data_IF_758643783133
#
_entry.id   IF_758643783133
#
_cell.length_a   1.000
_cell.length_b   1.000
_cell.length_c   1.000
_cell.angle_alpha   90.00
_cell.angle_beta   90.00
_cell.angle_gamma   90.00
#
_symmetry.space_group_name_H-M   'P 1'
#
loop_
_entity.id
_entity.type
_entity.pdbx_description
1 polymer ?
#
# COMPACT_ATOMS: atom_id res chain seq x y z
N UNK A 1 10.84 -6.42 -16.75
CA UNK A 1 11.61 -7.41 -15.63
C UNK A 1 12.72 -6.76 -15.84
N UNK A 2 13.67 -6.81 -14.61
CA UNK A 2 15.08 -6.77 -14.63
C UNK A 2 15.67 -8.04 -14.66
N UNK A 3 16.38 -9.00 -15.25
CA UNK A 3 16.33 -9.86 -15.70
C UNK A 3 18.05 -10.12 -15.14
N UNK A 4 18.23 -11.76 -14.39
CA UNK A 4 19.40 -11.81 -13.81
C UNK A 4 20.06 -12.17 -14.70
N UNK A 5 22.17 -11.16 -14.41
CA UNK A 5 22.87 -11.72 -15.26
C UNK A 5 23.94 -12.33 -15.25
N UNK A 6 24.86 -12.99 -15.94
CA UNK A 6 26.11 -13.93 -15.36
C UNK A 6 27.06 -13.31 -16.59
N UNK A 7 28.46 -12.92 -15.75
CA UNK A 7 29.47 -12.34 -16.70
C UNK A 7 30.05 -13.62 -17.07
N UNK A 8 30.65 -13.85 -18.02
CA UNK A 8 31.30 -15.09 -18.90
C UNK A 8 32.53 -14.41 -19.02
N UNK A 9 33.35 -14.90 -19.27
CA UNK A 9 34.21 -15.00 -20.50
C UNK A 9 34.27 -13.98 -21.74
N UNK A 10 33.56 -14.50 -22.58
CA UNK A 10 32.83 -13.77 -23.34
C UNK A 10 31.51 -12.82 -23.75
N UNK A 11 31.39 -12.85 -22.18
CA UNK A 11 30.64 -11.24 -22.01
C UNK A 11 29.49 -11.55 -21.01
N UNK A 12 28.46 -10.41 -20.98
CA UNK A 12 27.51 -10.88 -20.35
C UNK A 12 26.20 -11.66 -20.88
N UNK A 13 25.92 -12.15 -20.02
CA UNK A 13 24.51 -13.66 -20.45
C UNK A 13 23.73 -13.56 -19.73
N UNK A 14 22.47 -13.46 -20.42
CA UNK A 14 20.85 -13.13 -19.21
C UNK A 14 20.76 -14.84 -19.01
N UNK A 15 20.31 -15.15 -17.92
CA UNK A 15 20.03 -16.13 -17.08
C UNK A 15 18.29 -15.96 -17.46
N UNK A 16 17.96 -17.28 -17.97
CA UNK A 16 16.42 -17.26 -17.57
C UNK A 16 16.09 -17.97 -16.56
N UNK A 17 15.00 -17.90 -16.15
CA UNK A 17 14.66 -18.72 -14.61
C UNK A 17 13.84 -19.87 -15.08
N UNK A 18 13.93 -20.58 -13.99
CA UNK A 18 13.39 -22.11 -14.24
C UNK A 18 11.99 -22.15 -13.72
N UNK A 19 11.21 -22.66 -14.25
CA UNK A 19 9.97 -22.76 -13.37
C UNK A 19 9.70 -23.77 -12.49
N UNK A 20 8.92 -23.69 -11.38
CA UNK A 20 8.60 -24.43 -10.49
C UNK A 20 8.16 -25.57 -10.65
N UNK A 21 8.27 -26.70 -10.52
CA UNK A 21 7.86 -27.95 -10.67
C UNK A 21 6.50 -28.59 -9.94
N UNK A 22 6.50 -27.80 -9.00
CA UNK A 22 5.46 -27.98 -7.80
C UNK A 22 4.93 -26.94 -7.24
N UNK A 23 4.04 -26.51 -6.58
CA UNK A 23 3.32 -25.33 -6.23
C UNK A 23 4.00 -25.35 -4.35
N UNK A 24 3.60 -26.66 -4.23
CA UNK A 24 4.96 -27.23 -3.04
C UNK A 24 6.07 -26.40 -2.66
N UNK A 25 6.79 -26.83 -4.11
CA UNK A 25 8.50 -26.15 -4.00
C UNK A 25 8.45 -24.87 -3.42
N UNK A 26 7.26 -23.23 -3.95
CA UNK A 26 7.31 -22.19 -3.75
C UNK A 26 7.11 -22.29 -2.06
N UNK A 27 5.79 -22.87 -1.69
CA UNK A 27 5.11 -22.83 -0.36
C UNK A 27 5.82 -22.89 0.48
N UNK A 28 7.10 -24.54 0.28
CA UNK A 28 8.30 -24.53 1.24
C UNK A 28 9.17 -23.66 1.25
N UNK A 29 9.50 -22.83 0.22
CA UNK A 29 10.57 -21.94 0.03
C UNK A 29 9.87 -20.35 0.68
N UNK A 30 8.91 -20.04 0.95
CA UNK A 30 8.19 -19.02 1.57
C UNK A 30 8.13 -19.66 3.14
N UNK A 31 7.71 -20.56 3.70
CA UNK A 31 7.50 -21.10 5.09
C UNK A 31 8.72 -20.84 5.48
N UNK A 32 9.95 -21.04 5.40
CA UNK A 32 11.28 -21.12 5.37
C UNK A 32 11.95 -19.63 5.65
N UNK A 33 11.53 -19.08 4.55
CA UNK A 33 11.98 -17.97 3.79
C UNK A 33 11.09 -16.57 3.65
N UNK A 34 10.48 -16.77 5.32
CA UNK A 34 9.73 -15.39 5.10
C UNK A 34 9.72 -14.14 5.01
N UNK A 35 11.40 -13.92 5.08
CA UNK A 35 12.18 -12.27 5.82
C UNK A 35 12.65 -11.85 4.04
N UNK A 36 12.21 -13.15 2.84
CA UNK A 36 12.86 -13.16 1.77
C UNK A 36 11.70 -12.51 0.76
N UNK A 37 10.38 -11.94 1.52
CA UNK A 37 9.15 -11.14 0.69
C UNK A 37 9.61 -9.95 0.82
N UNK A 38 9.54 -9.30 -0.03
CA UNK A 38 10.29 -7.55 -0.26
C UNK A 38 8.61 -7.03 0.29
N UNK A 39 8.14 -6.74 1.00
CA UNK A 39 6.40 -6.49 2.16
C UNK A 39 6.85 -5.05 2.01
N UNK A 40 6.32 -3.79 1.40
CA UNK A 40 6.11 -2.10 1.77
C UNK A 40 6.09 -2.19 3.50
N UNK A 41 6.77 -1.65 3.72
CA UNK A 41 7.39 -1.30 5.47
C UNK A 41 8.41 -2.52 5.82
N UNK A 42 8.23 -3.32 5.06
CA UNK A 42 9.68 -4.31 5.64
C UNK A 42 9.78 -5.09 6.82
N UNK A 43 8.11 -5.07 7.14
CA UNK A 43 7.87 -6.06 8.37
C UNK A 43 9.10 -7.06 9.18
N UNK A 44 9.04 -7.65 10.14
CA UNK A 44 9.51 -8.84 10.28
C UNK A 44 8.03 -9.80 10.52
N UNK A 45 8.54 -10.71 9.11
CA UNK A 45 6.90 -11.56 9.08
C UNK A 45 7.37 -13.16 10.31
N UNK A 46 6.20 -13.46 11.28
CA UNK A 46 6.41 -14.35 12.44
C UNK A 46 5.63 -15.39 11.27
N UNK A 47 6.30 -16.83 11.07
CA UNK A 47 5.15 -17.94 10.46
C UNK A 47 4.48 -18.28 11.77
N UNK A 48 3.46 -18.20 11.54
CA UNK A 48 2.27 -19.64 12.63
C UNK A 48 2.37 -20.54 12.16
N UNK A 49 1.63 -20.99 10.63
CA UNK A 49 0.72 -22.12 10.30
C UNK A 49 0.84 -22.11 9.24
N UNK A 50 0.86 -23.23 8.56
CA UNK A 50 0.82 -23.46 7.28
C UNK A 50 -0.57 -24.53 7.19
N UNK A 51 -1.04 -24.75 6.25
CA UNK A 51 -2.08 -24.82 5.71
C UNK A 51 -3.00 -25.26 6.45
N UNK A 52 -4.14 -23.67 6.89
CA UNK A 52 -4.42 -23.39 7.98
C UNK A 52 -6.06 -23.71 7.82
N UNK A 53 -6.89 -24.17 8.49
CA UNK A 53 -8.07 -24.73 8.13
C UNK A 53 -8.88 -22.95 8.20
N UNK A 54 -9.29 -22.46 7.68
CA UNK A 54 -10.68 -21.03 7.51
C UNK A 54 -11.78 -21.37 6.72
N UNK A 55 -12.71 -21.48 7.53
CA UNK A 55 -14.30 -21.93 7.19
C UNK A 55 -13.94 -22.97 6.07
N UNK A 56 -14.35 -22.57 5.04
CA UNK A 56 -14.51 -24.14 3.90
C UNK A 56 -13.26 -24.28 3.42
N UNK A 57 -12.34 -23.25 3.69
CA UNK A 57 -10.83 -23.19 2.79
C UNK A 57 -9.84 -23.53 3.88
N UNK A 58 -8.44 -23.81 3.25
CA UNK A 58 -7.28 -23.74 3.48
C UNK A 58 -6.41 -22.74 3.26
N UNK A 59 -5.56 -22.17 4.31
CA UNK A 59 -4.56 -20.62 3.89
C UNK A 59 -3.67 -21.38 3.82
N UNK A 60 -2.83 -21.30 2.72
CA UNK A 60 -1.55 -22.00 2.75
C UNK A 60 -0.15 -21.91 3.88
N UNK A 61 -0.38 -20.07 4.18
CA UNK A 61 0.40 -19.77 4.78
C UNK A 61 -0.45 -18.61 5.74
N UNK A 62 -0.11 -18.92 7.04
CA UNK A 62 -0.58 -17.60 8.67
C UNK A 62 0.96 -16.92 8.87
N UNK A 63 1.20 -15.81 8.83
CA UNK A 63 2.02 -15.06 9.64
C UNK A 63 1.56 -14.10 10.52
N UNK A 64 2.45 -13.30 11.27
CA UNK A 64 2.24 -11.82 11.51
C UNK A 64 3.12 -10.94 11.84
N UNK A 65 3.09 -9.40 11.68
CA UNK A 65 4.06 -8.44 12.11
C UNK A 65 3.98 -8.48 13.12
N UNK A 66 5.42 -8.75 13.52
CA UNK A 66 6.06 -8.67 14.91
C UNK A 66 5.79 -7.23 15.78
N UNK A 67 6.18 -6.15 14.62
CA UNK A 67 6.25 -4.67 15.16
C UNK A 67 4.68 -4.41 15.40
N UNK A 68 3.42 -4.63 14.04
CA UNK A 68 2.66 -3.92 14.20
C UNK A 68 1.31 -5.28 14.73
N UNK A 69 1.79 -6.37 14.86
CA UNK A 69 0.83 -7.85 15.16
C UNK A 69 -0.34 -7.83 14.24
N UNK A 70 -0.28 -7.47 13.51
CA UNK A 70 -0.96 -7.40 11.97
C UNK A 70 -1.10 -8.94 11.22
N UNK A 71 -2.05 -10.15 11.71
CA UNK A 71 -2.35 -10.80 10.56
C UNK A 71 -1.96 -10.47 9.54
N UNK A 72 -1.01 -11.87 8.75
CA UNK A 72 -0.87 -11.98 7.38
C UNK A 72 -1.74 -13.15 7.14
N UNK A 73 -2.05 -13.15 5.85
CA UNK A 73 -2.58 -14.38 5.17
C UNK A 73 -1.86 -14.28 4.09
N UNK A 74 -1.35 -15.81 3.23
CA UNK A 74 -0.65 -15.75 2.41
C UNK A 74 -0.92 -16.78 1.32
N UNK A 75 -1.34 -16.56 0.59
CA UNK A 75 -1.34 -17.57 -0.63
C UNK A 75 -0.78 -18.11 -1.58
N UNK A 76 -0.05 -18.70 -2.01
CA UNK A 76 0.77 -19.48 -3.01
C UNK A 76 0.01 -19.96 -4.14
N UNK A 77 0.88 -19.52 -4.98
CA UNK A 77 0.15 -20.42 -6.52
C UNK A 77 0.91 -20.70 -7.57
N UNK A 78 1.35 -21.72 -8.36
CA UNK A 78 1.71 -21.65 -9.63
C UNK A 78 1.00 -20.79 -10.58
N UNK A 79 1.44 -19.74 -11.49
CA UNK A 79 0.90 -18.85 -12.74
C UNK A 79 -0.03 -19.66 -13.56
N UNK A 80 0.76 -21.00 -13.74
CA UNK A 80 -0.11 -22.52 -14.58
C UNK A 80 -1.19 -22.67 -14.15
N UNK A 81 -1.60 -22.10 -13.07
CA UNK A 81 -2.50 -22.81 -12.41
C UNK A 81 -3.63 -22.23 -11.43
N UNK A 82 -3.34 -21.00 -11.60
CA UNK A 82 -4.25 -19.60 -10.94
C UNK A 82 -5.51 -19.46 -11.44
N UNK A 83 -6.41 -20.14 -11.04
CA UNK A 83 -7.83 -19.36 -11.43
C UNK A 83 -7.73 -17.60 -10.97
N UNK A 84 -7.18 -16.98 -11.31
CA UNK A 84 -7.13 -15.30 -11.10
C UNK A 84 -7.85 -14.64 -10.53
N UNK A 85 -8.91 -14.92 -10.76
CA UNK A 85 -10.06 -14.91 -9.37
C UNK A 85 -10.38 -15.41 -8.30
N UNK A 86 -10.18 -16.49 -8.42
CA UNK A 86 -10.05 -17.75 -7.19
C UNK A 86 -9.23 -17.40 -5.88
N UNK A 87 -7.37 -16.86 -6.70
CA UNK A 87 -6.65 -16.56 -5.22
C UNK A 87 -7.16 -15.11 -4.39
N UNK A 88 -7.42 -14.26 -5.10
CA UNK A 88 -8.43 -12.80 -4.43
C UNK A 88 -9.87 -13.46 -3.23
N UNK A 89 -10.12 -14.18 -4.03
CA UNK A 89 -11.33 -14.51 -3.56
C UNK A 89 -11.04 -15.32 -2.14
N UNK A 90 -10.21 -16.07 -2.20
CA UNK A 90 -9.50 -16.99 -1.07
C UNK A 90 -8.71 -16.71 -0.11
N UNK A 91 -8.06 -15.65 -0.61
CA UNK A 91 -7.11 -14.42 0.47
C UNK A 91 -8.20 -13.49 1.22
N UNK A 92 -9.05 -13.06 0.79
CA UNK A 92 -10.12 -12.16 0.61
C UNK A 92 -11.24 -13.07 1.96
N UNK A 93 -11.73 -14.21 1.47
CA UNK A 93 -12.84 -14.63 2.39
C UNK A 93 -11.59 -15.31 3.52
N UNK A 94 -10.70 -15.69 3.31
CA UNK A 94 -9.92 -16.15 4.31
C UNK A 94 -9.34 -14.60 5.79
N UNK A 95 -8.95 -13.29 4.84
CA UNK A 95 -9.34 -12.34 5.89
C UNK A 95 -10.82 -12.16 6.63
N UNK A 96 -11.53 -11.96 5.81
CA UNK A 96 -13.28 -11.74 6.61
C UNK A 96 -13.58 -12.90 7.28
N UNK A 97 -13.00 -14.43 7.07
CA UNK A 97 -13.10 -15.40 8.35
C UNK A 97 -11.99 -14.78 9.70
N UNK A 98 -11.15 -14.70 9.60
CA UNK A 98 -10.18 -14.14 10.63
C UNK A 98 -10.88 -13.13 11.37
N UNK A 99 -11.66 -11.81 10.85
CA UNK A 99 -11.98 -10.68 11.30
C UNK A 99 -12.93 -10.58 12.23
N UNK A 100 -12.98 -10.32 13.07
CA UNK A 100 -13.54 -9.95 14.38
C UNK A 100 -13.60 -11.48 15.52
N UNK A 101 -12.33 -12.28 15.28
CA UNK A 101 -11.81 -13.23 16.02
C UNK A 101 -11.26 -12.48 17.56
N UNK A 102 -11.09 -12.83 18.44
CA UNK A 102 -10.70 -12.38 19.68
C UNK A 102 -9.00 -12.62 19.51
N UNK A 103 -8.27 -12.02 20.02
CA UNK A 103 -6.59 -12.72 20.16
C UNK A 103 -6.75 -14.40 21.04
N UNK A 104 -7.49 -14.46 21.66
CA UNK A 104 -7.22 -15.98 22.51
C UNK A 104 -7.83 -16.65 20.99
N UNK A 105 -8.87 -16.63 20.54
CA UNK A 105 -9.38 -17.54 19.60
C UNK A 105 -8.65 -17.36 18.31
N UNK A 106 -7.64 -16.40 17.57
CA UNK A 106 -6.57 -16.81 16.92
C UNK A 106 -5.75 -17.40 17.51
N UNK A 107 -5.22 -17.61 19.08
CA UNK A 107 -4.50 -18.33 19.19
C UNK A 107 -5.32 -19.96 19.41
N UNK A 108 -5.82 -20.16 19.95
CA UNK A 108 -6.73 -21.58 19.47
C UNK A 108 -6.93 -21.87 18.50
N UNK A 109 -7.27 -20.95 17.27
CA UNK A 109 -7.05 -21.61 15.68
C UNK A 109 -5.28 -22.09 15.26
N UNK A 110 -4.86 -21.18 15.65
CA UNK A 110 -3.07 -21.63 15.49
C UNK A 110 -2.14 -22.61 16.03
N UNK A 111 -2.96 -22.67 17.61
CA UNK A 111 -2.88 -24.36 18.76
C UNK A 111 -2.16 -25.34 18.03
N UNK A 112 -2.74 -25.74 16.94
CA UNK A 112 -2.14 -26.76 15.97
C UNK A 112 -0.54 -27.01 15.44
N UNK A 113 -0.53 -25.39 15.27
CA UNK A 113 0.52 -25.39 14.11
C UNK A 113 1.66 -25.13 14.91
N UNK A 114 1.12 -24.29 16.19
CA UNK A 114 2.31 -23.07 17.25
C UNK A 114 2.79 -24.57 17.87
N UNK A 115 2.25 -25.66 18.70
CA UNK A 115 2.44 -26.84 19.52
C UNK A 115 3.68 -27.32 18.70
N UNK A 116 3.55 -27.54 17.47
CA UNK A 116 4.24 -28.26 16.33
C UNK A 116 6.15 -28.12 16.49
N UNK A 117 5.74 -26.53 16.78
CA UNK A 117 7.02 -25.64 16.91
C UNK A 117 7.87 -25.69 17.90
N UNK A 118 6.99 -26.25 18.90
CA UNK A 118 7.52 -26.18 20.50
C UNK A 118 6.79 -24.52 21.52
N UNK A 119 5.48 -24.00 20.87
CA UNK A 119 5.15 -23.04 21.33
C UNK A 119 4.11 -22.83 21.86
N UNK A 120 3.17 -21.83 23.05
CA UNK A 120 2.33 -22.22 23.43
C UNK A 120 1.21 -21.13 22.78
N UNK A 121 1.66 -20.08 22.28
CA UNK A 121 1.21 -18.90 22.12
C UNK A 121 2.01 -18.27 20.83
N UNK A 122 1.02 -17.49 20.03
CA UNK A 122 1.33 -16.87 18.92
C UNK A 122 2.67 -15.83 19.64
N UNK A 123 2.02 -14.61 20.86
CA UNK A 123 3.08 -14.00 21.45
C UNK A 123 4.22 -14.72 21.98
N UNK A 124 4.21 -15.62 22.12
CA UNK A 124 5.41 -16.82 22.52
C UNK A 124 6.55 -17.08 21.16
N UNK A 125 5.83 -17.51 20.13
CA UNK A 125 6.36 -17.57 18.49
C UNK A 125 6.86 -16.17 18.30
N UNK A 126 6.54 -15.13 18.44
CA UNK A 126 6.76 -13.91 18.04
C UNK A 126 7.43 -13.58 18.75
N UNK A 127 7.90 -13.26 20.40
CA UNK A 127 8.91 -13.03 21.02
C UNK A 127 10.31 -13.87 20.58
N UNK A 128 10.14 -15.61 20.43
CA UNK A 128 11.69 -16.39 19.89
C UNK A 128 12.01 -15.80 18.83
N UNK A 129 11.29 -15.15 17.83
CA UNK A 129 11.78 -15.14 16.33
C UNK A 129 12.18 -13.36 16.92
N UNK A 130 12.07 -12.95 17.18
CA UNK A 130 13.18 -11.48 17.62
C UNK A 130 13.91 -11.64 18.10
N UNK A 131 14.00 -12.18 19.47
CA UNK A 131 15.00 -12.76 20.24
C UNK A 131 15.40 -11.69 20.73
N UNK A 132 15.25 -10.40 21.29
CA UNK A 132 16.04 -9.77 22.05
C UNK A 132 15.56 -9.23 23.59
N UNK A 133 14.06 -10.15 23.55
CA UNK A 133 13.81 -9.79 25.03
C UNK A 133 12.60 -8.42 24.88
N UNK A 134 12.08 -7.71 23.56
CA UNK A 134 11.55 -6.42 23.46
C UNK A 134 10.45 -6.74 23.62
N UNK A 135 10.09 -7.83 23.60
CA UNK A 135 8.34 -8.53 22.62
C UNK A 135 8.18 -8.43 24.11
N UNK A 136 6.86 -7.42 24.57
CA UNK A 136 5.95 -7.81 25.69
C UNK A 136 4.59 -8.43 25.17
N UNK A 137 4.53 -9.87 25.69
CA UNK A 137 3.57 -10.76 24.91
C UNK A 137 1.77 -10.42 25.28
N UNK A 138 1.91 -9.40 26.19
CA UNK A 138 0.56 -9.00 26.82
C UNK A 138 0.11 -7.68 25.74
N UNK A 139 1.24 -6.67 25.65
CA UNK A 139 0.73 -5.66 24.27
C UNK A 139 0.62 -6.20 23.39
N UNK A 140 1.31 -7.19 22.71
CA UNK A 140 1.42 -8.05 21.50
C UNK A 140 0.08 -8.32 21.31
N UNK A 141 -0.63 -9.20 22.24
CA UNK A 141 -1.99 -10.30 21.91
C UNK A 141 -2.85 -9.07 21.86
N UNK A 142 -3.20 -7.60 22.90
CA UNK A 142 -3.91 -6.87 22.91
C UNK A 142 -4.04 -6.29 21.45
N UNK A 143 -2.35 -5.91 20.75
CA UNK A 143 -2.81 -5.09 19.50
C UNK A 143 -3.31 -6.08 18.88
N UNK A 144 -3.16 -7.30 18.57
CA UNK A 144 -3.51 -8.51 17.67
C UNK A 144 -4.72 -8.81 17.65
N UNK A 145 -5.29 -8.29 18.99
CA UNK A 145 -6.84 -8.62 19.30
C UNK A 145 -7.49 -7.14 18.52
N UNK A 146 -6.78 -5.86 18.41
CA UNK A 146 -7.60 -4.66 17.97
C UNK A 146 -7.19 -4.97 16.38
N UNK A 147 -6.06 -5.17 16.17
CA UNK A 147 -6.29 -5.73 14.36
C UNK A 147 -6.89 -6.55 14.02
N UNK A 148 -7.07 -7.63 14.58
CA UNK A 148 -8.14 -8.26 14.45
C UNK A 148 -9.81 -7.76 14.24
N UNK A 149 -10.31 -7.37 15.38
CA UNK A 149 -11.12 -6.22 15.12
C UNK A 149 -11.75 -5.57 14.73
N UNK A 150 -10.46 -4.78 14.22
CA UNK A 150 -10.33 -3.48 13.39
C UNK A 150 -10.56 -4.00 12.12
N UNK A 151 -9.88 -5.03 11.12
CA UNK A 151 -10.03 -5.36 10.33
C UNK A 151 -8.69 -5.23 9.70
N UNK A 152 -8.02 -5.12 10.89
CA UNK A 152 -6.37 -4.45 9.75
C UNK A 152 -5.55 -6.13 9.10
N UNK A 153 -5.49 -6.15 8.35
CA UNK A 153 -4.96 -7.71 7.47
C UNK A 153 -4.28 -7.25 6.43
N UNK A 154 -3.14 -7.85 6.34
CA UNK A 154 -2.25 -8.10 4.93
C UNK A 154 -2.42 -9.58 4.27
N UNK A 155 -2.93 -9.49 3.07
CA UNK A 155 -3.18 -10.54 1.90
C UNK A 155 -1.94 -10.50 0.97
N UNK A 156 -1.02 -11.40 1.24
CA UNK A 156 0.16 -11.45 -0.03
C UNK A 156 -0.59 -12.41 -1.09
N UNK A 157 -0.02 -12.52 -2.01
CA UNK A 157 -0.40 -13.48 -2.94
C UNK A 157 0.96 -13.83 -3.95
N UNK A 158 1.41 -14.89 -3.65
CA UNK A 158 2.76 -15.15 -4.04
C UNK A 158 2.79 -16.23 -5.07
N UNK A 159 3.71 -15.83 -6.29
CA UNK A 159 2.80 -16.33 -7.76
C UNK A 159 4.97 -16.75 -8.15
N UNK A 160 5.27 -17.69 -9.20
CA UNK A 160 5.94 -17.95 -9.83
C UNK A 160 6.39 -17.34 -10.60
N UNK A 161 5.24 -16.28 -11.68
CA UNK A 161 5.58 -14.92 -11.92
C UNK A 161 3.99 -14.89 -11.90
N UNK A 162 3.63 -13.35 -12.62
CA UNK A 162 2.16 -13.33 -12.84
C UNK A 162 1.89 -12.58 -13.67
N UNK A 163 0.40 -12.86 -13.99
CA UNK A 163 -0.54 -12.26 -15.00
C UNK A 163 -0.63 -11.16 -15.14
N UNK A 164 -0.71 -10.71 -16.19
CA UNK A 164 -0.62 -9.24 -16.51
C UNK A 164 -2.22 -8.53 -15.69
N UNK A 165 -3.08 -9.59 -15.96
CA UNK A 165 -4.59 -9.60 -15.28
C UNK A 165 -4.89 -9.47 -13.91
N UNK A 166 -3.75 -9.80 -13.16
CA UNK A 166 -3.72 -10.03 -11.66
C UNK A 166 -3.03 -8.91 -11.26
N UNK A 167 -2.01 -8.16 -11.98
CA UNK A 167 -1.20 -6.92 -11.65
C UNK A 167 -2.28 -5.57 -11.85
N UNK A 168 -3.28 -5.57 -12.83
CA UNK A 168 -4.17 -4.97 -12.95
C UNK A 168 -5.66 -4.83 -11.75
N UNK A 169 -5.83 -6.29 -11.33
CA UNK A 169 -6.69 -6.43 -10.54
C UNK A 169 -6.52 -6.17 -9.17
N UNK A 170 -4.89 -6.24 -8.57
CA UNK A 170 -4.29 -5.67 -7.43
C UNK A 170 -4.02 -4.23 -7.46
N UNK A 171 -3.97 -3.40 -8.66
CA UNK A 171 -3.65 -2.07 -8.47
C UNK A 171 -5.14 -1.45 -8.37
N UNK A 172 -6.58 -2.45 -8.79
CA UNK A 172 -7.56 -1.96 -8.63
C UNK A 172 -7.70 -2.01 -6.86
N UNK A 173 -7.84 -3.54 -6.39
CA UNK A 173 -7.99 -3.39 -4.95
C UNK A 173 -7.26 -2.76 -4.33
N UNK A 174 -5.77 -2.45 -4.61
CA UNK A 174 -4.96 -1.54 -3.11
C UNK A 174 -5.63 -0.10 -3.47
N UNK A 175 -6.39 -0.22 -4.67
CA UNK A 175 -6.66 1.88 -4.95
C UNK A 175 -8.58 1.81 -4.24
N UNK A 176 -8.97 1.15 -3.66
CA UNK A 176 -10.29 0.98 -3.03
C UNK A 176 -10.58 0.39 -2.08
N UNK A 177 -9.10 -0.18 -1.23
CA UNK A 177 -8.92 -0.63 0.04
C UNK A 177 -8.90 0.55 0.74
N UNK A 178 -9.16 0.72 1.77
CA UNK A 178 -8.75 1.71 2.80
C UNK A 178 -7.36 1.05 3.72
N UNK A 179 -6.70 2.18 4.61
CA UNK A 179 -5.54 1.39 6.01
C UNK A 179 -5.57 0.14 6.09
N UNK A 180 -6.73 -0.54 6.59
CA UNK A 180 -7.13 -1.63 7.18
C UNK A 180 -6.52 -2.85 6.43
N UNK A 181 -6.36 -3.00 4.63
CA UNK A 181 -6.00 -4.08 4.41
C UNK A 181 -5.14 -3.83 2.65
N UNK A 182 -4.11 -4.36 3.22
CA UNK A 182 -2.79 -4.02 2.00
C UNK A 182 -3.60 -5.56 1.64
N UNK A 183 -3.36 -5.55 -0.02
CA UNK A 183 -3.38 -6.51 -0.79
C UNK A 183 -1.70 -6.38 -1.85
N UNK A 184 -0.88 -7.53 -1.19
CA UNK A 184 0.26 -7.37 -1.95
C UNK A 184 0.78 -8.48 -2.62
N UNK A 185 0.97 -8.42 -4.16
CA UNK A 185 1.05 -9.55 -5.16
C UNK A 185 2.93 -10.01 -5.18
N UNK A 186 3.55 -10.94 -4.79
CA UNK A 186 5.10 -11.08 -4.65
C UNK A 186 5.13 -12.16 -6.00
N UNK A 187 6.05 -12.07 -6.98
CA UNK A 187 6.54 -13.09 -8.29
C UNK A 187 8.00 -13.32 -7.26
N UNK A 188 7.96 -14.55 -7.52
CA UNK A 188 9.54 -15.76 -7.08
C UNK A 188 9.75 -16.43 -8.44
N UNK A 189 11.01 -15.60 -8.46
CA UNK A 189 12.03 -16.51 -10.17
C UNK A 189 13.10 -17.33 -9.68
N UNK A 190 13.32 -18.36 -10.36
CA UNK A 190 14.56 -19.22 -9.27
C UNK A 190 15.09 -19.77 -10.71
N UNK A 191 16.45 -19.80 -10.19
CA UNK A 191 17.67 -19.78 -11.08
C UNK A 191 18.47 -20.72 -10.45
N UNK A 192 19.21 -21.63 -11.80
CA UNK A 192 20.00 -22.58 -11.01
C UNK A 192 21.60 -22.16 -11.46
N UNK A 193 22.52 -21.33 -10.43
CA UNK A 193 23.72 -20.88 -10.70
C UNK A 193 24.85 -21.96 -10.19
N UNK A 194 26.04 -22.42 -11.00
CA UNK A 194 26.96 -23.74 -10.12
C UNK A 194 26.21 -24.37 -9.46
N UNK A 195 25.02 -25.43 -9.94
CA UNK A 195 24.37 -26.45 -8.89
C UNK A 195 23.89 -26.01 -7.46
N UNK A 196 23.81 -24.41 -7.22
CA UNK A 196 22.88 -23.58 -6.61
C UNK A 196 21.25 -23.25 -6.78
N UNK A 197 20.47 -23.27 -5.95
CA UNK A 197 19.01 -22.78 -6.56
C UNK A 197 18.88 -21.33 -5.94
N UNK A 198 18.86 -20.30 -6.37
CA UNK A 198 19.25 -19.00 -6.17
C UNK A 198 17.34 -18.65 -6.28
N UNK A 199 17.01 -18.00 -5.39
CA UNK A 199 14.98 -16.99 -5.47
C UNK A 199 15.70 -15.71 -5.78
N UNK A 200 14.68 -15.32 -6.81
CA UNK A 200 14.29 -13.71 -6.94
C UNK A 200 13.00 -12.99 -6.15
N UNK A 201 12.25 -12.74 -5.12
CA UNK A 201 11.48 -12.63 -5.13
C UNK A 201 11.24 -10.94 -5.69
N UNK A 202 10.02 -10.54 -5.80
CA UNK A 202 9.90 -9.02 -6.51
C UNK A 202 8.56 -8.53 -6.05
N UNK A 203 8.40 -7.60 -5.22
CA UNK A 203 6.97 -7.32 -5.46
C UNK A 203 6.85 -6.31 -6.46
N UNK A 204 5.24 -7.12 -7.00
CA UNK A 204 4.67 -6.49 -8.16
C UNK A 204 4.02 -5.34 -8.03
N UNK A 205 4.79 -4.19 -7.90
CA UNK A 205 3.90 -3.32 -8.41
C UNK A 205 3.09 -3.50 -9.76
N UNK A 206 1.78 -2.96 -9.59
CA UNK A 206 1.26 -1.98 -10.43
C UNK A 206 1.45 -1.44 -11.61
N UNK A 207 1.64 -1.74 -12.68
CA UNK A 207 2.53 -1.33 -13.58
C UNK A 207 1.69 0.49 -13.57
N UNK A 208 2.62 1.29 -12.85
CA UNK A 208 2.23 2.87 -13.21
C UNK A 208 2.35 2.31 -15.00
N UNK A 209 1.04 2.19 -15.49
CA UNK A 209 0.71 2.80 -17.19
C UNK A 209 0.68 4.28 -16.88
N UNK A 210 1.65 4.35 -17.36
CA UNK A 210 1.78 6.25 -18.24
C UNK A 210 0.73 5.67 -19.17
N UNK A 211 -1.13 6.40 -18.90
CA UNK A 211 -2.13 5.89 -19.73
C UNK A 211 -1.57 6.63 -21.25
N UNK A 212 -1.80 4.91 -21.86
CA UNK A 212 -2.90 5.10 -23.05
C UNK A 212 -4.23 5.57 -22.45
N UNK A 213 -4.75 6.82 -23.12
CA UNK A 213 -5.84 7.39 -22.79
C UNK A 213 -7.28 6.72 -22.39
N UNK A 214 -7.64 6.29 -21.20
CA UNK A 214 -8.46 5.25 -20.74
C UNK A 214 -9.64 5.40 -21.35
N UNK A 215 -9.86 3.85 -22.33
CA UNK A 215 -11.31 3.69 -22.59
C UNK A 215 -11.85 3.38 -21.09
N UNK A 216 -12.47 4.63 -20.89
CA UNK A 216 -13.81 4.72 -19.85
C UNK A 216 -15.01 4.05 -20.51
N UNK A 217 -15.15 2.74 -19.58
CA UNK A 217 -16.87 3.05 -19.88
C UNK A 217 -17.67 4.02 -20.13
N UNK A 218 -18.17 4.35 -21.14
CA UNK A 218 -18.87 5.54 -21.58
C UNK A 218 -18.87 6.41 -20.63
N UNK A 219 -18.35 7.37 -19.68
CA UNK A 219 -18.90 8.15 -18.75
C UNK A 219 -17.73 9.62 -19.50
N UNK A 220 -18.35 10.14 -19.86
CA UNK A 220 -17.78 11.81 -20.10
C UNK A 220 -16.59 11.86 -19.07
N UNK A 221 -15.54 12.15 -19.03
CA UNK A 221 -14.92 12.85 -18.24
C UNK A 221 -14.88 13.91 -18.37
N UNK A 222 -14.72 14.47 -16.75
CA UNK A 222 -14.65 15.82 -16.53
C UNK A 222 -13.24 16.28 -17.03
N UNK A 223 -13.01 17.47 -17.56
CA UNK A 223 -11.92 17.61 -18.22
C UNK A 223 -11.69 18.66 -17.35
N UNK A 224 -10.32 19.06 -16.72
CA UNK A 224 -9.64 19.80 -15.43
C UNK A 224 -10.26 21.13 -16.36
N UNK A 225 -10.40 22.06 -15.99
CA UNK A 225 -11.20 23.72 -16.36
C UNK A 225 -9.99 24.17 -16.00
N UNK A 226 -8.99 25.65 -16.35
CA UNK A 226 -8.04 26.28 -15.71
C UNK A 226 -8.70 27.43 -14.79
N UNK A 227 -8.19 27.46 -13.73
CA UNK A 227 -8.47 27.98 -12.74
C UNK A 227 -9.45 27.36 -11.91
N UNK A 228 -9.58 28.54 -10.35
CA UNK A 228 -10.63 28.07 -9.18
C UNK A 228 -11.67 28.69 -9.37
N UNK A 229 -12.62 28.95 -10.56
CA UNK A 229 -13.75 29.33 -10.47
C UNK A 229 -15.10 28.30 -10.08
N UNK A 230 -14.92 27.35 -11.08
CA UNK A 230 -15.55 25.99 -10.21
C UNK A 230 -15.78 25.50 -8.99
N UNK A 231 -15.01 25.64 -8.56
CA UNK A 231 -14.41 25.00 -7.30
C UNK A 231 -14.97 26.08 -5.74
N UNK A 232 -14.55 27.07 -6.10
CA UNK A 232 -15.32 28.36 -5.90
C UNK A 232 -17.27 28.64 -5.77
N UNK A 233 -17.60 28.18 -6.97
CA UNK A 233 -19.11 27.76 -6.91
C UNK A 233 -18.96 26.72 -5.84
N UNK A 234 -18.49 25.80 -5.64
CA UNK A 234 -19.17 24.68 -4.90
C UNK A 234 -18.75 24.83 -3.33
N UNK A 235 -17.82 25.73 -3.01
CA UNK A 235 -17.71 25.91 -1.54
C UNK A 235 -18.76 27.37 -1.26
N UNK A 236 -19.29 27.62 -1.82
CA UNK A 236 -20.59 28.64 -1.40
C UNK A 236 -22.17 27.70 -1.89
N UNK A 237 -22.14 26.47 -2.35
CA UNK A 237 -22.92 25.40 -2.29
C UNK A 237 -22.82 24.50 -0.84
N UNK A 238 -21.66 24.48 -0.30
CA UNK A 238 -20.90 23.12 0.59
C UNK A 238 -21.40 23.82 1.98
N UNK A 239 -21.94 22.37 2.55
CA UNK A 239 -22.95 23.06 3.81
C UNK A 239 -21.71 23.58 4.90
N UNK A 240 -22.30 24.38 5.45
CA UNK A 240 -22.38 25.09 6.64
C UNK A 240 -20.52 24.58 7.50
N UNK A 241 -20.75 22.89 7.69
CA UNK A 241 -19.86 22.69 8.49
C UNK A 241 -18.62 22.94 8.45
N UNK A 242 -18.71 22.68 6.40
CA UNK A 242 -16.90 22.39 5.83
C UNK A 242 -16.60 23.79 5.44
N UNK A 243 -17.95 24.50 4.60
CA UNK A 243 -17.37 25.86 4.01
C UNK A 243 -16.60 26.68 4.46
N UNK A 244 -16.16 27.22 5.57
CA UNK A 244 -15.24 28.07 6.03
C UNK A 244 -14.04 27.29 5.88
N UNK A 245 -13.57 25.91 6.30
CA UNK A 245 -12.59 25.49 6.05
C UNK A 245 -12.15 25.04 4.22
N UNK A 246 -12.95 25.06 3.68
CA UNK A 246 -12.71 25.48 2.40
C UNK A 246 -12.75 26.19 1.50
N UNK A 247 -13.33 27.46 2.23
CA UNK A 247 -12.95 28.58 1.84
C UNK A 247 -11.77 29.47 2.02
N UNK A 248 -11.14 28.74 2.90
CA UNK A 248 -9.81 28.89 4.07
C UNK A 248 -8.94 28.43 2.43
N UNK A 249 -8.93 26.88 2.32
CA UNK A 249 -8.33 26.30 1.48
C UNK A 249 -8.19 26.95 0.13
N UNK A 250 -9.20 27.87 -0.41
CA UNK A 250 -9.39 27.93 -2.02
C UNK A 250 -9.12 29.79 -1.67
N UNK A 251 -8.73 30.15 -0.52
CA UNK A 251 -8.05 31.33 -0.55
C UNK A 251 -6.33 31.24 -0.40
N UNK A 252 -6.07 30.31 0.03
CA UNK A 252 -4.58 29.29 -0.29
C UNK A 252 -4.30 29.32 -1.26
N UNK A 253 -5.11 28.60 -1.62
CA UNK A 253 -4.77 28.20 -3.52
C UNK A 253 -4.79 29.17 -4.14
N UNK A 254 -5.59 30.46 -4.41
CA UNK A 254 -5.35 31.74 -4.80
C UNK A 254 -4.21 32.35 -4.26
N UNK A 255 -3.65 32.50 -3.46
CA UNK A 255 -2.68 33.39 -2.92
C UNK A 255 -1.15 32.44 -3.52
N UNK A 256 -1.28 31.00 -3.38
CA UNK A 256 0.19 29.92 -4.51
C UNK A 256 -0.15 30.58 -6.04
N UNK A 257 -1.64 30.79 -6.30
CA UNK A 257 -1.42 31.24 -7.77
C UNK A 257 -0.53 32.63 -8.24
N UNK A 258 -1.40 34.02 -7.14
CA UNK A 258 -1.03 35.26 -7.06
C UNK A 258 0.80 35.55 -7.18
N UNK A 259 1.22 34.68 -6.10
CA UNK A 259 2.78 34.31 -5.95
C UNK A 259 3.63 33.78 -7.13
N UNK A 260 2.49 33.31 -8.38
CA UNK A 260 3.37 32.34 -9.24
C UNK A 260 3.86 31.51 -9.05
N UNK A 261 3.79 30.50 -7.43
CA UNK A 261 4.20 29.81 -7.16
C UNK A 261 3.14 27.95 -7.51
N UNK A 262 2.29 28.41 -7.98
CA UNK A 262 1.26 27.31 -9.20
C UNK A 262 0.11 28.17 -9.83
N UNK A 263 -0.19 26.80 -10.46
CA UNK A 263 -1.40 27.19 -11.36
C UNK A 263 -2.62 26.44 -10.77
N UNK A 264 -3.73 27.01 -11.02
CA UNK A 264 -4.84 26.23 -10.67
C UNK A 264 -5.58 26.01 -11.75
N UNK A 265 -6.43 24.07 -11.29
CA UNK A 265 -7.10 23.72 -12.32
C UNK A 265 -8.09 23.39 -11.37
N UNK A 266 -9.53 23.02 -11.79
CA UNK A 266 -10.40 22.72 -11.05
C UNK A 266 -11.00 21.04 -11.73
N UNK A 267 -11.40 20.33 -11.59
CA UNK A 267 -12.25 19.32 -12.02
C UNK A 267 -13.66 19.11 -11.49
N UNK A 268 -14.56 18.62 -11.78
CA UNK A 268 -16.20 19.08 -11.45
C UNK A 268 -16.52 17.50 -11.97
N UNK A 269 -16.67 16.60 -10.77
CA UNK A 269 -17.38 15.54 -10.89
C UNK A 269 -18.83 15.41 -10.82
N UNK A 270 -19.49 14.32 -10.79
CA UNK A 270 -20.76 14.11 -10.09
C UNK A 270 -20.82 14.52 -8.52
N UNK A 271 -20.95 15.27 -7.93
CA UNK A 271 -21.01 15.86 -6.99
C UNK A 271 -19.25 16.08 -5.79
N UNK A 272 -18.75 15.94 -6.95
CA UNK A 272 -17.34 16.29 -6.03
C UNK A 272 -16.78 17.49 -7.37
N UNK A 273 -15.98 17.91 -5.93
CA UNK A 273 -15.05 19.03 -6.76
C UNK A 273 -13.66 18.70 -6.73
N UNK A 274 -12.35 19.16 -7.10
CA UNK A 274 -11.50 18.79 -7.34
C UNK A 274 -10.37 20.47 -7.45
N UNK A 275 -9.61 20.56 -6.81
CA UNK A 275 -9.04 22.20 -7.35
C UNK A 275 -7.09 21.55 -7.20
N UNK A 276 -6.72 21.42 -8.53
CA UNK A 276 -5.63 21.56 -8.32
C UNK A 276 -4.49 22.63 -8.21
N UNK A 277 -3.59 22.97 -7.25
CA UNK A 277 -2.96 23.50 -7.49
C UNK A 277 -1.64 23.03 -7.96
N UNK A 278 -0.97 23.33 -9.63
CA UNK A 278 -0.62 22.65 -10.22
C UNK A 278 0.88 23.43 -9.84
N UNK A 279 2.28 23.00 -10.17
CA UNK A 279 3.73 23.56 -10.52
C UNK A 279 3.54 24.29 -12.05
N UNK A 280 3.93 25.60 -12.07
CA UNK A 280 4.15 25.88 -13.32
C UNK A 280 4.79 25.10 -14.06
N UNK A 281 4.31 24.84 -15.37
CA UNK A 281 5.13 24.56 -16.77
C UNK A 281 5.09 23.00 -16.36
N UNK A 282 4.35 22.33 -15.11
CA UNK A 282 4.06 21.08 -15.10
C UNK A 282 2.71 20.75 -14.74
N UNK A 283 2.29 19.35 -15.08
CA UNK A 283 1.10 18.42 -15.37
C UNK A 283 0.88 18.21 -13.54
N UNK A 284 1.52 17.92 -12.92
CA UNK A 284 1.22 17.90 -11.36
C UNK A 284 1.81 18.68 -10.46
N UNK A 285 0.95 18.87 -9.22
CA UNK A 285 1.31 19.69 -8.16
C UNK A 285 1.62 18.33 -6.65
N UNK A 286 1.92 19.26 -5.67
CA UNK A 286 2.31 18.91 -4.31
C UNK A 286 1.28 18.66 -3.24
N UNK A 287 -0.27 18.88 -3.97
CA UNK A 287 -0.82 18.65 -3.18
C UNK A 287 -3.00 18.75 -4.12
N UNK A 288 -3.75 18.31 -3.57
CA UNK A 288 -4.34 18.22 -4.19
C UNK A 288 -6.03 18.36 -2.96
N UNK A 289 -6.89 19.43 -3.13
CA UNK A 289 -7.51 19.85 -2.66
C UNK A 289 -9.03 19.57 -3.01
N UNK A 290 -9.76 18.91 -2.07
CA UNK A 290 -11.23 18.40 -2.13
C UNK A 290 -12.48 19.21 -1.67
N UNK A 291 -13.70 19.01 -2.27
CA UNK A 291 -14.94 18.78 -2.05
C UNK A 291 -16.16 17.90 -2.12
N UNK A 292 -15.66 16.91 -1.54
CA UNK A 292 -16.55 15.68 -1.44
C UNK A 292 -17.26 15.99 -0.12
N UNK A 293 -18.74 16.32 -0.21
CA UNK A 293 -19.13 16.32 1.01
C UNK A 293 -18.55 16.86 1.88
N UNK A 294 -17.03 16.97 1.88
CA UNK A 294 -16.48 17.58 3.52
C UNK A 294 -14.68 18.56 2.42
N UNK A 295 -14.07 18.85 3.44
CA UNK A 295 -12.61 19.50 3.00
C UNK A 295 -11.74 18.49 2.97
N UNK A 296 -11.06 18.44 1.96
CA UNK A 296 -9.97 17.30 2.15
C UNK A 296 -8.81 18.14 1.57
N UNK A 297 -7.49 17.56 1.92
CA UNK A 297 -5.73 17.76 1.06
C UNK A 297 -5.61 16.29 1.57
N UNK A 298 -5.07 16.34 -0.38
CA UNK A 298 -4.50 14.81 -0.07
C UNK A 298 -2.62 15.12 -0.69
N UNK A 299 -2.10 14.73 -0.29
CA UNK A 299 -0.57 15.06 -0.95
C UNK A 299 -0.06 14.25 -1.41
N UNK A 300 1.19 14.68 -2.18
CA UNK A 300 1.66 13.85 -3.17
C UNK A 300 3.26 13.68 -2.57
N UNK A 301 3.53 12.47 -1.43
CA UNK A 301 4.72 12.28 -1.89
C UNK A 301 5.19 12.31 -2.22
N UNK A 302 5.05 11.49 -3.13
CA UNK A 302 6.46 11.08 -4.03
C UNK A 302 6.60 12.47 -5.29
N UNK A 303 5.68 13.73 -5.30
CA UNK A 303 5.97 14.96 -5.93
C UNK A 303 6.42 15.44 -5.26
N UNK A 304 6.48 16.00 -3.69
CA UNK A 304 7.39 16.61 -2.47
C UNK A 304 8.55 16.14 -1.98
N UNK A 305 8.84 14.85 -2.99
CA UNK A 305 10.11 14.47 -2.29
C UNK A 305 11.21 14.93 -3.56
N UNK A 306 10.52 15.04 -4.46
CA UNK A 306 11.28 14.93 -6.16
C UNK A 306 11.59 16.30 -6.12
N UNK A 307 10.39 17.11 -5.66
CA UNK A 307 10.71 18.99 -5.59
C UNK A 307 11.24 19.81 -4.78
N UNK A 308 10.47 19.29 -3.44
CA UNK A 308 10.79 19.88 -1.97
C UNK A 308 11.38 19.09 -1.14
N UNK A 309 12.18 18.72 -0.96
CA UNK A 309 13.26 17.50 -0.36
C UNK A 309 13.18 17.77 1.18
N UNK A 310 13.51 19.28 1.15
CA UNK A 310 14.12 19.64 2.65
C UNK A 310 12.73 19.96 3.05
N UNK A 311 11.58 20.61 2.43
CA UNK A 311 10.40 21.04 2.96
C UNK A 311 9.91 19.73 3.67
N UNK A 312 10.19 18.56 2.90
CA UNK A 312 9.56 17.30 3.05
C UNK A 312 9.90 17.30 4.72
N UNK A 313 10.84 16.44 4.75
CA UNK A 313 11.76 16.75 6.31
C UNK A 313 10.71 17.44 7.66
N UNK A 314 10.40 19.15 6.73
CA UNK A 314 9.81 19.16 8.11
C UNK A 314 8.45 18.79 8.07
N UNK A 315 7.87 18.98 7.34
CA UNK A 315 6.27 18.11 6.76
C UNK A 315 6.43 16.81 7.63
N UNK A 316 7.59 16.21 7.28
CA UNK A 316 7.12 14.81 8.30
C UNK A 316 7.35 15.03 10.07
N UNK A 317 8.26 15.56 10.42
CA UNK A 317 8.29 16.35 11.38
C UNK A 317 6.88 17.26 11.93
N UNK A 318 6.30 17.57 11.30
CA UNK A 318 5.02 18.65 11.74
C UNK A 318 3.45 17.73 11.77
N UNK A 319 3.77 17.09 10.62
CA UNK A 319 2.83 16.03 10.53
C UNK A 319 3.18 14.06 10.44
N UNK A 320 3.69 14.11 11.50
CA UNK A 320 4.20 12.68 11.46
C UNK A 320 3.26 11.46 10.66
N UNK A 321 3.65 10.89 9.58
CA UNK A 321 2.95 9.30 9.09
C UNK A 321 1.71 10.13 8.49
N UNK A 322 1.01 11.64 7.97
CA UNK A 322 0.32 12.28 7.22
C UNK A 322 1.06 12.37 5.93
N UNK A 323 2.13 12.69 5.46
CA UNK A 323 2.37 12.90 4.03
C UNK A 323 2.90 11.54 3.65
N UNK A 324 1.92 10.74 2.80
CA UNK A 324 2.05 9.64 2.57
C UNK A 324 1.51 9.83 1.33
N UNK A 325 1.28 8.64 0.06
CA UNK A 325 0.72 8.64 -0.97
C UNK A 325 -0.63 7.85 -1.06
N UNK A 326 -1.32 9.01 -1.83
CA UNK A 326 -2.85 8.39 -1.71
C UNK A 326 -3.79 8.70 -0.12
N UNK A 327 -3.22 9.35 0.64
CA UNK A 327 -4.30 9.38 2.00
C UNK A 327 -4.51 11.39 2.41
N UNK A 328 -5.42 11.44 3.18
CA UNK A 328 -5.62 13.13 3.27
C UNK A 328 -4.91 12.87 4.34
N UNK A 329 -4.62 14.13 4.71
CA UNK A 329 -4.39 14.92 6.15
C UNK A 329 -5.42 15.09 7.14
N UNK A 330 -5.02 14.40 8.16
CA UNK A 330 -6.30 14.02 8.95
C UNK A 330 -6.05 15.18 10.40
N UNK A 331 -4.70 16.01 10.61
CA UNK A 331 -4.28 17.01 11.40
C UNK A 331 -4.79 18.25 10.80
N UNK A 332 -5.48 18.94 11.70
CA UNK A 332 -6.09 20.27 12.11
C UNK A 332 -5.06 20.92 10.70
N UNK A 333 -5.42 21.72 9.83
CA UNK A 333 -5.03 22.56 8.70
C UNK A 333 -4.85 24.02 9.11
N UNK A 334 -4.36 23.96 10.40
CA UNK A 334 -3.30 25.25 10.67
C UNK A 334 -2.87 26.04 9.75
N UNK A 335 -2.69 27.25 9.89
CA UNK A 335 -1.85 28.61 9.19
C UNK A 335 -0.41 28.12 9.13
N UNK A 336 0.51 27.42 10.01
CA UNK A 336 1.55 27.17 10.23
C UNK A 336 1.79 25.49 9.22
N UNK A 337 0.37 24.79 9.19
CA UNK A 337 0.54 23.52 8.03
C UNK A 337 0.69 24.56 6.61
N UNK A 338 -0.17 25.47 6.16
CA UNK A 338 -0.74 25.94 5.07
C UNK A 338 0.90 26.58 4.80
N UNK A 339 1.46 27.48 5.49
CA UNK A 339 2.86 27.64 5.75
C UNK A 339 3.84 27.26 4.84
N UNK A 340 3.84 25.33 5.32
CA UNK A 340 4.83 24.39 5.44
C UNK A 340 4.74 24.06 3.77
N UNK A 341 3.09 24.18 3.68
CA UNK A 341 2.41 23.50 1.94
C UNK A 341 3.29 24.99 0.95
N UNK A 342 3.40 25.91 1.29
CA UNK A 342 3.73 26.80 0.85
C UNK A 342 4.80 26.64 0.26
N UNK A 343 5.52 26.90 1.96
CA UNK A 343 7.41 26.69 1.54
C UNK A 343 7.80 25.46 0.68
N UNK A 344 7.27 24.38 0.79
CA UNK A 344 7.07 23.59 -0.19
C UNK A 344 6.68 23.79 -1.76
N UNK A 345 6.10 24.33 -2.64
CA UNK A 345 5.97 24.87 -3.59
C UNK A 345 6.99 26.23 -3.89
N UNK A 346 7.76 26.56 -2.59
CA UNK A 346 8.19 27.73 -2.79
C UNK A 346 9.86 27.11 -3.69
N UNK A 347 10.34 25.98 -2.68
CA UNK A 347 11.46 24.89 -2.49
C UNK A 347 11.89 24.64 -3.79
N UNK A 348 10.34 24.08 -4.44
CA UNK A 348 9.77 23.52 -5.95
C UNK A 348 10.37 24.13 -7.24
N UNK A 349 10.13 25.76 -6.98
CA UNK A 349 10.17 26.50 -7.88
C UNK A 349 12.42 27.28 -7.64
N UNK A 350 12.61 26.76 -6.65
CA UNK A 350 14.27 26.99 -6.73
C UNK A 350 14.92 26.37 -7.97
N UNK A 351 16.19 26.88 -8.88
CA UNK A 351 16.59 26.33 -9.65
C UNK A 351 17.55 25.44 -9.07
#
# INVERSE_FOLDING_TARGET
>A
MAGIWQETEDGLVALRPEPFKREQILHDSIERGAAMLPLPGQPTLVMLGREVQLGSGYADLIAVEAETARPVVIEVKLASNTDRRQVFTQTLGYASYLFGLSAADFDQLLRPHLAGRGYASVGEAVAAEVGDGSVDTESFNARMGQALDDGRFRCVVVLDAAPADLIELTGYLQAVTNDRLDIDVVTVAAYTIQGARVLVPQLVEPQRVTAPPEVTSARKEAKPAPGAQAFAESVAAADPAHRELLRRLLDWAKHLESEGLAVLYTTVGKGRWVLNPRLPGQNRGLVTIWNDGGAYVSPQRSVIEAEAPLTLARLDQRLPGEIRQNNYITSALTQDVLALLTDAYAEARRP
#
